data_IF_063555598709
#
_entry.id   IF_063555598709
#
_cell.length_a   1.000
_cell.length_b   1.000
_cell.length_c   1.000
_cell.angle_alpha   90.00
_cell.angle_beta   90.00
_cell.angle_gamma   90.00
#
_symmetry.space_group_name_H-M   'P 1'
#
loop_
_entity.id
_entity.type
_entity.pdbx_description
1 polymer ?
#
# COMPACT_ATOMS: atom_id res chain seq x y z
N UNK A 1 57.00 -45.42 15.32
CA UNK A 1 56.72 -46.70 14.69
C UNK A 1 55.70 -46.56 13.97
N UNK A 2 56.03 -46.55 12.61
CA UNK A 2 56.78 -47.61 11.68
C UNK A 2 54.95 -48.44 11.19
N UNK A 3 54.75 -48.29 10.15
CA UNK A 3 55.09 -48.56 8.83
C UNK A 3 53.70 -48.85 8.12
N UNK A 4 53.56 -48.66 7.20
CA UNK A 4 53.46 -49.09 5.61
C UNK A 4 52.63 -49.75 4.88
N UNK A 5 52.22 -49.15 3.35
CA UNK A 5 51.64 -49.59 2.63
C UNK A 5 51.71 -51.01 1.93
N UNK A 6 52.16 -51.31 0.76
CA UNK A 6 51.26 -50.91 -0.36
C UNK A 6 50.77 -51.69 -1.15
N UNK A 7 50.01 -51.49 -2.61
CA UNK A 7 49.77 -52.62 -3.78
C UNK A 7 48.57 -52.17 -4.39
N UNK A 8 48.56 -51.73 -5.52
CA UNK A 8 48.78 -51.89 -6.69
C UNK A 8 48.14 -53.34 -7.15
N UNK A 9 47.46 -53.34 -8.84
CA UNK A 9 48.04 -53.10 -10.09
C UNK A 9 46.70 -52.96 -10.77
N UNK A 10 46.04 -52.81 -11.81
CA UNK A 10 46.58 -52.96 -13.35
C UNK A 10 45.27 -53.86 -13.89
N UNK A 11 44.78 -53.27 -14.56
CA UNK A 11 45.12 -53.31 -16.14
C UNK A 11 43.50 -52.87 -16.95
N UNK A 12 43.64 -52.19 -17.82
CA UNK A 12 44.05 -52.06 -19.39
C UNK A 12 42.52 -53.44 -20.06
N UNK A 13 41.35 -52.67 -20.81
CA UNK A 13 41.97 -51.71 -21.98
C UNK A 13 40.80 -51.41 -23.14
N UNK A 14 40.54 -50.61 -23.70
CA UNK A 14 40.13 -49.89 -25.49
C UNK A 14 39.05 -50.95 -25.51
N UNK A 15 37.86 -50.62 -26.06
CA UNK A 15 38.13 -49.36 -27.74
C UNK A 15 36.79 -49.00 -28.20
N UNK A 16 37.24 -47.52 -28.72
CA UNK A 16 36.70 -47.32 -30.39
C UNK A 16 35.45 -46.94 -30.65
N UNK A 17 34.99 -45.67 -30.76
CA UNK A 17 33.85 -45.48 -31.75
C UNK A 17 33.71 -46.04 -33.26
N UNK A 18 33.02 -45.44 -34.32
CA UNK A 18 32.70 -43.90 -34.79
C UNK A 18 31.56 -43.57 -34.91
N UNK A 19 31.16 -42.34 -34.69
CA UNK A 19 30.28 -41.53 -35.88
C UNK A 19 31.00 -41.91 -37.44
N UNK A 20 30.03 -42.00 -38.50
CA UNK A 20 29.44 -40.21 -38.91
C UNK A 20 28.20 -40.01 -39.66
N UNK A 21 27.83 -38.93 -39.70
CA UNK A 21 27.52 -37.91 -41.07
C UNK A 21 26.37 -38.00 -41.77
N UNK A 22 25.28 -37.99 -41.96
CA UNK A 22 24.89 -36.62 -42.57
C UNK A 22 23.59 -36.53 -43.21
N UNK A 23 23.48 -35.17 -43.40
CA UNK A 23 21.90 -34.56 -44.32
C UNK A 23 22.31 -34.23 -45.77
N UNK A 24 21.83 -34.75 -46.59
CA UNK A 24 20.88 -33.59 -47.27
C UNK A 24 19.30 -33.80 -48.02
N UNK A 25 18.78 -32.60 -48.17
CA UNK A 25 18.12 -31.93 -49.80
C UNK A 25 16.69 -32.59 -50.23
N UNK A 26 16.16 -30.89 -49.85
CA UNK A 26 14.80 -30.55 -50.54
C UNK A 26 14.66 -30.87 -52.46
N UNK A 27 13.89 -30.87 -53.16
CA UNK A 27 12.74 -30.02 -53.42
C UNK A 27 11.52 -30.35 -53.91
N UNK A 28 11.21 -29.27 -54.01
CA UNK A 28 9.79 -29.09 -54.40
C UNK A 28 8.85 -29.80 -55.63
N UNK A 29 7.68 -29.39 -55.94
CA UNK A 29 6.61 -28.59 -56.61
C UNK A 29 5.41 -29.55 -57.28
N UNK A 30 4.92 -28.76 -57.34
CA UNK A 30 3.38 -28.62 -58.31
C UNK A 30 2.21 -28.81 -57.73
N UNK A 31 1.36 -27.99 -57.61
CA UNK A 31 -0.38 -27.42 -57.88
C UNK A 31 -0.80 -28.54 -59.15
N UNK A 32 -2.03 -28.63 -59.25
CA UNK A 32 -3.21 -27.47 -59.00
C UNK A 32 -4.56 -28.36 -58.84
N UNK A 33 -6.00 -27.61 -58.35
CA UNK A 33 -7.01 -27.68 -58.68
C UNK A 33 -8.17 -28.44 -58.35
N UNK A 34 -9.07 -27.85 -57.41
CA UNK A 34 -10.55 -27.47 -58.06
C UNK A 34 -11.12 -26.87 -57.07
N UNK A 35 -12.33 -25.64 -57.29
CA UNK A 35 -12.99 -25.14 -56.63
C UNK A 35 -14.14 -25.42 -56.78
N UNK A 36 -15.26 -25.23 -55.56
CA UNK A 36 -16.74 -25.23 -55.48
C UNK A 36 -16.68 -23.91 -54.52
N UNK A 37 -17.66 -23.28 -55.20
CA UNK A 37 -18.72 -21.76 -55.26
C UNK A 37 -18.96 -21.85 -53.67
N UNK A 38 -19.57 -20.33 -53.69
CA UNK A 38 -20.02 -19.49 -52.58
C UNK A 38 -21.92 -20.24 -52.72
N UNK A 39 -22.21 -19.53 -51.69
CA UNK A 39 -22.97 -17.72 -52.09
C UNK A 39 -22.65 -16.48 -50.65
N UNK A 40 -22.82 -15.84 -51.43
CA UNK A 40 -22.83 -14.33 -50.65
C UNK A 40 -24.03 -13.69 -50.27
N UNK A 41 -24.15 -12.55 -49.47
CA UNK A 41 -24.34 -11.16 -49.16
C UNK A 41 -26.10 -11.11 -48.59
N UNK A 42 -25.92 -10.53 -47.81
CA UNK A 42 -25.68 -8.30 -47.97
C UNK A 42 -24.87 -7.77 -47.32
N UNK A 43 -24.52 -6.65 -47.77
CA UNK A 43 -23.76 -5.52 -47.14
C UNK A 43 -24.32 -4.55 -45.88
N UNK A 44 -24.01 -3.86 -44.78
CA UNK A 44 -24.17 -2.51 -44.56
C UNK A 44 -22.77 -2.16 -43.74
N UNK A 45 -22.44 -1.35 -44.45
CA UNK A 45 -20.87 -0.71 -43.72
C UNK A 45 -21.41 0.31 -42.41
N UNK A 46 -20.26 -0.06 -41.83
CA UNK A 46 -20.07 1.14 -40.64
C UNK A 46 -18.47 0.69 -40.68
N UNK A 47 -18.18 2.20 -40.86
CA UNK A 47 -16.75 2.47 -40.22
C UNK A 47 -16.29 2.19 -38.90
N UNK A 48 -15.65 1.49 -38.94
CA UNK A 48 -15.47 1.10 -37.17
C UNK A 48 -13.86 1.48 -36.43
N UNK A 49 -13.35 2.68 -36.18
CA UNK A 49 -12.14 2.77 -35.96
C UNK A 49 -11.74 1.78 -34.74
N UNK A 50 -10.56 1.54 -34.57
CA UNK A 50 -9.96 0.64 -33.33
C UNK A 50 -10.53 1.41 -32.36
N UNK A 51 -11.30 0.26 -31.28
CA UNK A 51 -11.59 1.02 -29.55
C UNK A 51 -10.83 0.37 -28.69
N UNK A 52 -9.64 1.20 -28.40
CA UNK A 52 -8.97 1.07 -27.13
C UNK A 52 -9.88 0.08 -26.18
N UNK A 53 -9.48 -1.34 -25.85
CA UNK A 53 -10.39 -1.38 -24.43
C UNK A 53 -9.37 -0.97 -23.23
N UNK A 54 -10.14 -0.01 -22.99
CA UNK A 54 -9.96 0.67 -21.47
C UNK A 54 -10.84 -0.35 -20.40
N UNK A 55 -9.81 -1.16 -19.67
CA UNK A 55 -10.47 -2.20 -18.99
C UNK A 55 -11.54 -1.19 -17.56
N UNK A 56 -12.77 -2.38 -17.98
CA UNK A 56 -14.19 -2.23 -16.91
C UNK A 56 -14.07 -2.18 -15.38
N UNK A 57 -12.84 -1.86 -14.95
CA UNK A 57 -12.48 -1.67 -13.89
C UNK A 57 -12.50 -0.31 -12.79
N UNK A 58 -12.16 0.49 -14.28
CA UNK A 58 -12.00 2.02 -13.57
C UNK A 58 -13.67 2.80 -13.44
N UNK A 59 -14.73 2.27 -14.30
CA UNK A 59 -16.25 2.29 -14.13
C UNK A 59 -17.01 1.71 -12.78
N UNK A 60 -16.44 0.89 -12.46
CA UNK A 60 -17.30 0.43 -10.83
C UNK A 60 -16.76 1.10 -9.77
N UNK A 61 -15.36 1.24 -10.07
CA UNK A 61 -15.09 2.61 -8.72
C UNK A 61 -15.42 3.73 -8.96
N UNK A 62 -15.94 4.13 -10.42
CA UNK A 62 -16.70 5.68 -10.38
C UNK A 62 -17.96 5.52 -10.06
N UNK A 63 -18.67 4.50 -10.83
CA UNK A 63 -20.07 4.40 -9.90
C UNK A 63 -20.36 4.12 -8.52
N UNK A 64 -19.90 3.56 -8.25
CA UNK A 64 -19.74 3.20 -6.64
C UNK A 64 -19.39 5.15 -6.00
N UNK A 65 -18.92 6.10 -6.37
CA UNK A 65 -18.30 7.44 -5.70
C UNK A 65 -19.36 8.85 -6.31
N UNK A 66 -20.50 8.20 -7.51
CA UNK A 66 -20.89 9.47 -7.69
C UNK A 66 -22.61 9.32 -7.33
N UNK A 67 -22.65 8.02 -6.16
CA UNK A 67 -24.21 7.76 -5.85
C UNK A 67 -24.83 8.20 -4.30
N UNK A 68 -23.69 9.11 -3.93
CA UNK A 68 -23.79 9.88 -2.27
C UNK A 68 -23.62 11.02 -2.59
N UNK A 69 -24.74 12.37 -3.00
CA UNK A 69 -24.94 13.26 -2.40
C UNK A 69 -26.49 12.92 -1.98
N UNK A 70 -26.59 13.40 -0.52
CA UNK A 70 -27.54 14.44 0.20
C UNK A 70 -27.12 14.46 1.57
N UNK A 71 -27.20 15.11 2.26
CA UNK A 71 -27.65 16.28 3.20
C UNK A 71 -27.50 15.29 4.69
N UNK A 72 -26.64 16.43 5.57
CA UNK A 72 -26.85 16.03 7.24
C UNK A 72 -26.20 17.11 7.75
N UNK A 73 -27.08 17.97 8.47
CA UNK A 73 -26.67 19.48 9.51
C UNK A 73 -25.75 18.29 10.22
N UNK A 74 -25.03 19.64 10.52
CA UNK A 74 -23.85 19.64 11.30
C UNK A 74 -24.61 20.00 12.65
N UNK A 75 -24.04 19.46 13.84
CA UNK A 75 -24.54 19.61 15.54
C UNK A 75 -23.26 19.88 16.02
N UNK A 76 -22.77 20.87 16.29
CA UNK A 76 -21.73 21.12 17.30
C UNK A 76 -21.50 20.36 18.90
N UNK A 77 -20.48 19.70 18.65
CA UNK A 77 -20.83 19.26 20.41
C UNK A 77 -19.44 18.83 20.73
N UNK A 78 -18.41 20.04 20.81
CA UNK A 78 -17.09 19.07 20.89
C UNK A 78 -16.74 19.46 22.48
N UNK A 79 -17.67 19.70 23.18
CA UNK A 79 -17.65 19.40 24.80
C UNK A 79 -18.16 18.29 25.89
N UNK A 80 -18.68 17.28 24.74
CA UNK A 80 -19.13 15.83 25.09
C UNK A 80 -18.26 15.11 24.69
N UNK A 81 -16.75 15.57 24.30
CA UNK A 81 -15.89 14.62 23.63
C UNK A 81 -15.18 14.24 24.90
N UNK A 82 -15.01 14.98 25.82
CA UNK A 82 -13.57 15.23 27.30
C UNK A 82 -14.50 15.34 28.26
N UNK A 83 -15.72 15.15 28.82
CA UNK A 83 -16.42 14.89 29.97
C UNK A 83 -16.05 13.55 30.41
N UNK A 84 -16.15 14.16 32.13
CA UNK A 84 -15.73 13.50 33.25
C UNK A 84 -17.05 12.49 33.61
N UNK A 85 -16.37 11.39 34.06
CA UNK A 85 -16.95 10.52 35.81
C UNK A 85 -15.31 9.76 36.05
N UNK A 86 -15.90 10.03 37.34
CA UNK A 86 -14.45 9.56 38.13
C UNK A 86 -14.12 8.19 38.19
N UNK A 87 -13.01 8.04 37.79
CA UNK A 87 -12.16 6.55 38.33
C UNK A 87 -11.29 6.77 39.03
N UNK A 88 -11.05 5.52 40.35
CA UNK A 88 -9.64 5.27 41.17
C UNK A 88 -8.30 5.69 40.86
N UNK A 89 -7.37 6.37 41.63
CA UNK A 89 -6.26 6.68 41.04
C UNK A 89 -4.72 5.47 41.44
N UNK A 90 -5.30 4.39 41.31
CA UNK A 90 -4.58 3.43 41.62
C UNK A 90 -4.09 2.41 40.04
N UNK A 91 -4.61 2.71 39.13
CA UNK A 91 -4.04 1.57 37.90
C UNK A 91 -3.60 2.56 36.83
N UNK A 92 -3.05 3.11 37.16
CA UNK A 92 -2.29 3.65 35.91
C UNK A 92 -0.74 4.51 35.48
N UNK A 93 -0.15 3.15 34.38
CA UNK A 93 1.22 3.21 33.98
C UNK A 93 1.22 3.65 32.75
N UNK A 94 -0.08 4.90 31.90
CA UNK A 94 -0.16 5.15 30.59
C UNK A 94 -0.62 6.43 30.96
N UNK A 95 -0.10 7.13 29.81
CA UNK A 95 0.22 8.54 30.33
C UNK A 95 -1.09 9.36 30.01
N UNK A 96 -1.83 9.37 30.85
CA UNK A 96 -3.46 9.76 31.14
C UNK A 96 -2.73 11.36 30.49
N UNK A 97 -4.51 11.68 29.78
CA UNK A 97 -4.50 12.51 28.98
C UNK A 97 -5.12 13.92 30.07
N UNK A 98 -4.50 14.97 30.15
CA UNK A 98 -4.18 15.86 31.28
C UNK A 98 -5.39 16.50 30.71
N UNK A 99 -7.04 16.49 30.64
CA UNK A 99 -8.42 17.54 30.64
C UNK A 99 -8.50 18.50 30.88
N UNK A 100 -7.23 19.08 31.29
CA UNK A 100 -7.41 20.10 31.48
C UNK A 100 -6.70 21.39 31.09
N UNK A 101 -6.24 21.01 29.65
CA UNK A 101 -5.92 21.90 28.63
C UNK A 101 -6.55 20.79 27.30
N UNK A 102 -7.95 21.67 26.89
CA UNK A 102 -8.75 21.21 25.74
C UNK A 102 -7.89 20.31 24.72
N UNK A 103 -8.10 19.49 24.34
CA UNK A 103 -7.06 18.58 23.14
C UNK A 103 -8.03 19.70 21.81
N UNK A 104 -7.09 19.90 20.76
CA UNK A 104 -7.36 20.45 19.78
C UNK A 104 -6.56 19.73 18.80
N UNK A 105 -7.38 19.43 17.28
CA UNK A 105 -7.36 19.08 16.58
C UNK A 105 -7.61 19.78 15.49
N UNK A 106 -6.84 20.46 14.73
CA UNK A 106 -6.87 21.92 13.68
C UNK A 106 -5.90 21.48 12.51
N UNK A 107 -6.20 22.28 11.44
CA UNK A 107 -5.71 22.12 10.11
C UNK A 107 -4.76 23.09 10.24
N UNK A 108 -3.57 23.13 10.00
CA UNK A 108 -1.67 24.25 10.41
C UNK A 108 -1.55 24.44 9.12
N UNK A 109 -1.75 23.45 8.02
CA UNK A 109 -1.58 23.80 6.48
C UNK A 109 -2.18 23.24 5.42
N UNK A 110 -2.08 24.07 4.34
CA UNK A 110 -2.87 23.11 3.23
C UNK A 110 -2.42 23.60 1.87
N UNK A 111 -2.15 22.21 0.50
CA UNK A 111 -1.49 22.74 -0.32
C UNK A 111 -2.44 22.25 -1.48
N UNK A 112 -2.63 22.78 -2.69
CA UNK A 112 -3.07 21.85 -3.62
C UNK A 112 -2.11 20.97 -4.18
N UNK A 113 -1.81 19.81 -4.09
CA UNK A 113 -0.87 18.60 -4.46
C UNK A 113 -0.55 18.20 -5.71
N UNK A 114 -2.05 18.49 -6.49
CA UNK A 114 -2.41 17.62 -7.82
C UNK A 114 -2.92 18.06 -8.73
N UNK A 115 -2.69 18.05 -9.67
CA UNK A 115 -3.90 18.52 -10.53
C UNK A 115 -4.91 17.84 -11.01
N UNK A 116 -5.02 16.55 -10.21
CA UNK A 116 -6.02 15.33 -10.77
C UNK A 116 -6.15 14.48 -8.49
N UNK A 117 -6.52 13.98 -8.29
CA UNK A 117 -7.07 12.96 -7.20
C UNK A 117 -5.37 12.57 -6.71
N UNK A 118 -5.30 12.75 -5.67
CA UNK A 118 -4.48 12.32 -4.54
C UNK A 118 -4.92 11.21 -3.87
N UNK A 119 -3.89 9.99 -4.34
CA UNK A 119 -4.03 8.83 -3.90
C UNK A 119 -3.36 7.95 -2.41
N UNK A 120 -2.19 8.85 -1.99
CA UNK A 120 -1.00 8.38 -1.23
C UNK A 120 -0.55 9.47 -0.98
N UNK A 121 -0.08 9.35 0.42
CA UNK A 121 0.88 10.45 0.90
C UNK A 121 1.50 9.76 2.10
N UNK A 122 2.85 10.14 2.63
CA UNK A 122 3.78 9.82 3.31
C UNK A 122 5.01 10.82 3.84
N UNK A 123 5.26 10.71 5.15
CA UNK A 123 6.12 11.30 6.09
C UNK A 123 7.55 10.58 5.65
N UNK A 124 8.73 11.54 5.32
CA UNK A 124 10.25 10.83 6.09
C UNK A 124 10.53 10.48 7.17
N UNK A 125 11.07 9.44 7.43
CA UNK A 125 11.64 9.08 9.16
C UNK A 125 11.62 10.39 9.92
N UNK A 126 12.46 11.18 9.78
CA UNK A 126 12.98 12.70 10.15
C UNK A 126 11.74 13.50 10.08
N UNK A 127 10.58 13.35 9.71
CA UNK A 127 9.63 14.40 9.69
C UNK A 127 9.78 15.65 8.89
N UNK A 128 10.81 15.16 7.88
CA UNK A 128 11.94 17.08 7.68
C UNK A 128 10.50 16.93 5.58
N UNK A 129 10.32 15.94 4.97
CA UNK A 129 9.92 15.87 4.20
C UNK A 129 8.39 15.01 4.31
N UNK A 130 7.23 15.13 3.10
CA UNK A 130 6.14 14.62 3.14
C UNK A 130 6.33 14.32 2.02
N UNK A 131 5.82 13.47 0.94
CA UNK A 131 5.60 12.57 -0.44
C UNK A 131 4.15 12.83 -0.80
N UNK A 132 3.88 12.94 -1.84
CA UNK A 132 2.62 12.67 -2.24
C UNK A 132 2.75 12.22 -3.44
N UNK A 133 1.02 11.60 -3.97
CA UNK A 133 1.47 10.84 -5.49
C UNK A 133 -0.15 10.66 -5.54
N UNK A 134 -0.44 10.66 -7.16
CA UNK A 134 -2.08 10.54 -7.38
C UNK A 134 -2.38 10.32 -8.74
N UNK A 135 -3.50 10.36 -9.58
CA UNK A 135 -3.60 10.31 -10.66
C UNK A 135 -3.05 11.30 -11.91
N UNK A 136 -2.40 12.13 -11.65
CA UNK A 136 -1.41 12.97 -12.25
C UNK A 136 -0.33 12.35 -12.47
N UNK A 137 -0.07 11.40 -12.23
CA UNK A 137 1.37 10.58 -12.64
C UNK A 137 2.46 11.13 -11.94
N UNK A 138 1.92 11.50 -11.37
CA UNK A 138 2.95 12.26 -10.30
C UNK A 138 3.36 12.23 -9.13
N UNK A 139 5.11 12.25 -8.14
CA UNK A 139 4.85 12.33 -7.02
C UNK A 139 5.56 13.35 -7.10
N UNK A 140 4.90 14.06 -5.51
CA UNK A 140 5.74 15.06 -5.17
C UNK A 140 6.29 15.18 -3.99
N UNK A 141 7.58 15.75 -3.76
CA UNK A 141 8.58 16.07 -2.10
C UNK A 141 7.83 17.41 -1.85
N UNK A 142 7.64 17.56 -0.97
CA UNK A 142 7.60 18.83 -0.10
C UNK A 142 8.37 19.15 1.26
N UNK A 143 8.60 20.17 1.70
CA UNK A 143 9.14 20.89 2.86
C UNK A 143 7.64 20.17 3.75
N UNK A 144 8.12 19.76 4.84
CA UNK A 144 7.11 19.38 6.14
C UNK A 144 6.48 21.07 6.53
N UNK A 145 7.75 21.84 6.89
CA UNK A 145 7.20 22.78 7.45
C UNK A 145 6.81 24.08 6.66
N UNK A 146 7.05 24.26 5.49
CA UNK A 146 6.18 24.92 4.12
C UNK A 146 5.39 24.41 3.25
N UNK A 147 4.99 23.60 3.47
CA UNK A 147 4.27 22.53 1.90
C UNK A 147 5.34 23.56 0.99
N UNK A 148 6.23 23.73 0.65
CA UNK A 148 7.06 23.75 -0.18
C UNK A 148 7.62 22.89 -1.18
N UNK A 149 7.28 23.03 -2.48
CA UNK A 149 7.96 21.79 -3.59
C UNK A 149 9.18 21.80 -2.86
N UNK A 150 10.00 20.84 -2.99
CA UNK A 150 11.23 20.08 -2.83
C UNK A 150 11.22 19.47 -4.24
N UNK A 151 10.61 18.66 -5.05
CA UNK A 151 11.17 18.30 -6.38
C UNK A 151 9.32 17.22 -6.68
N UNK A 152 9.46 17.50 -8.11
CA UNK A 152 8.31 16.23 -8.67
C UNK A 152 9.12 15.61 -9.61
N UNK A 153 8.66 13.98 -9.26
CA UNK A 153 8.72 12.96 -9.94
C UNK A 153 8.23 12.56 -11.02
N UNK A 154 8.45 12.60 -11.94
CA UNK A 154 7.01 12.73 -13.15
C UNK A 154 7.58 11.01 -14.19
N UNK A 155 8.31 9.91 -14.16
CA UNK A 155 8.32 9.15 -14.47
C UNK A 155 7.33 7.85 -14.75
N UNK A 156 6.32 7.60 -14.23
CA UNK A 156 4.94 6.88 -14.33
C UNK A 156 4.24 7.14 -15.44
N UNK A 157 3.83 6.13 -16.13
CA UNK A 157 3.17 6.54 -17.00
C UNK A 157 1.41 6.11 -16.99
N UNK A 158 0.96 5.80 -15.40
CA UNK A 158 -0.19 5.57 -15.25
C UNK A 158 -0.27 6.15 -13.96
N UNK A 159 -1.57 6.09 -13.20
CA UNK A 159 -1.72 6.69 -11.81
C UNK A 159 -0.45 6.29 -10.88
N UNK A 160 -0.21 7.13 -9.62
CA UNK A 160 0.42 6.44 -8.74
C UNK A 160 -0.91 6.20 -7.63
N UNK A 161 0.08 4.91 -6.84
CA UNK A 161 -1.10 3.90 -6.18
C UNK A 161 -0.71 4.68 -4.36
N UNK A 162 0.81 4.23 -4.26
CA UNK A 162 1.16 4.42 -3.03
C UNK A 162 2.59 4.76 -2.88
N UNK A 163 3.09 5.59 -2.13
CA UNK A 163 4.44 6.20 -2.08
C UNK A 163 5.03 6.34 -0.77
N UNK A 164 5.55 5.78 -0.33
CA UNK A 164 7.15 5.46 1.15
C UNK A 164 8.13 5.99 1.38
N UNK A 165 8.42 6.68 2.26
CA UNK A 165 10.05 7.18 2.29
C UNK A 165 10.64 5.85 3.55
N UNK A 166 11.87 5.23 2.78
CA UNK A 166 12.47 4.17 3.63
C UNK A 166 12.07 4.98 5.11
N UNK A 167 12.47 3.84 5.75
CA UNK A 167 12.38 4.47 7.43
C UNK A 167 14.27 4.46 7.68
N UNK A 168 14.99 4.04 6.96
CA UNK A 168 16.64 4.29 7.47
C UNK A 168 17.14 5.22 6.46
N UNK A 169 16.91 4.95 5.01
CA UNK A 169 17.67 5.52 4.06
C UNK A 169 17.22 6.60 3.50
N UNK A 170 17.57 7.21 2.55
CA UNK A 170 16.73 8.72 2.09
C UNK A 170 16.27 8.26 0.63
N UNK A 171 15.41 7.35 1.04
CA UNK A 171 15.00 7.15 -0.39
C UNK A 171 13.34 7.21 -0.17
N UNK A 172 12.70 6.92 -1.79
CA UNK A 172 11.57 6.80 -1.13
C UNK A 172 10.83 5.99 -2.35
N UNK A 173 9.95 5.44 -2.46
CA UNK A 173 9.42 4.27 -3.62
C UNK A 173 7.64 5.10 -3.96
N UNK A 174 7.74 4.78 -5.40
CA UNK A 174 6.24 5.03 -5.63
C UNK A 174 6.03 3.29 -6.01
N UNK A 175 4.67 2.90 -6.10
CA UNK A 175 3.72 2.14 -6.73
C UNK A 175 2.92 2.70 -7.85
N UNK A 176 2.31 2.07 -8.94
CA UNK A 176 1.94 2.75 -9.98
C UNK A 176 0.73 1.27 -10.65
N UNK A 177 0.19 1.99 -11.43
CA UNK A 177 -1.58 1.13 -12.43
C UNK A 177 0.10 0.91 -13.80
N UNK A 178 1.23 1.32 -13.90
CA UNK A 178 1.74 0.94 -14.98
C UNK A 178 2.55 -0.28 -14.71
N UNK A 179 2.26 -0.70 -13.49
CA UNK A 179 2.45 -2.44 -12.87
C UNK A 179 4.20 -2.14 -12.46
N UNK A 180 5.04 -0.81 -12.37
CA UNK A 180 6.19 -0.59 -11.74
C UNK A 180 5.94 -0.14 -10.42
N UNK A 181 7.38 -0.82 -9.99
CA UNK A 181 7.50 0.06 -8.35
C UNK A 181 8.92 0.93 -9.04
N UNK A 182 8.65 1.96 -8.51
CA UNK A 182 9.76 3.15 -8.90
C UNK A 182 10.77 3.09 -7.56
N UNK A 183 12.16 3.47 -7.24
CA UNK A 183 12.79 3.99 -6.34
C UNK A 183 13.65 5.37 -6.41
N UNK A 184 13.38 5.94 -5.64
CA UNK A 184 14.30 7.67 -6.02
C UNK A 184 15.10 7.86 -4.58
N UNK A 185 16.30 8.45 -4.99
CA UNK A 185 16.72 8.91 -4.04
C UNK A 185 16.52 10.40 -3.40
N UNK A 186 15.88 10.73 -2.30
CA UNK A 186 15.19 11.48 -1.94
C UNK A 186 15.83 12.61 -1.39
N UNK A 187 17.35 12.83 -1.20
CA UNK A 187 18.03 14.26 -0.42
C UNK A 187 18.45 14.57 -2.44
N UNK A 188 19.06 13.55 -3.22
CA UNK A 188 19.43 14.47 -4.72
C UNK A 188 18.46 14.38 -6.11
N UNK A 189 17.22 14.11 -5.61
CA UNK A 189 15.96 13.54 -6.46
C UNK A 189 16.57 13.24 -7.89
N UNK A 190 17.12 11.85 -7.80
CA UNK A 190 17.63 11.19 -9.06
C UNK A 190 17.50 9.89 -9.03
N UNK A 191 17.33 9.29 -9.70
CA UNK A 191 17.10 7.62 -9.77
C UNK A 191 17.97 7.39 -9.27
N UNK A 192 17.71 5.87 -8.69
CA UNK A 192 18.64 5.03 -7.93
C UNK A 192 19.41 4.13 -9.47
N UNK A 193 20.25 3.49 -9.72
CA UNK A 193 20.87 3.05 -10.93
C UNK A 193 20.00 1.84 -11.22
N UNK A 194 19.59 1.45 -10.56
CA UNK A 194 18.11 0.64 -10.93
C UNK A 194 16.74 1.05 -10.64
N UNK A 195 16.12 1.82 -11.72
CA UNK A 195 15.31 2.83 -11.18
C UNK A 195 13.57 1.90 -11.31
N UNK A 196 13.85 0.98 -11.85
CA UNK A 196 11.93 0.17 -11.45
C UNK A 196 12.24 -0.90 -11.62
N UNK A 197 11.75 -1.88 -10.46
CA UNK A 197 11.39 -3.12 -9.69
C UNK A 197 10.43 -3.64 -11.48
N UNK A 198 10.28 -4.52 -12.18
CA UNK A 198 9.45 -5.06 -13.11
C UNK A 198 9.50 -6.45 -12.84
N UNK A 199 8.34 -7.04 -12.94
CA UNK A 199 8.14 -8.29 -13.07
C UNK A 199 5.78 -8.62 -12.65
N UNK A 200 5.29 -7.64 -12.37
CA UNK A 200 4.03 -7.67 -11.70
C UNK A 200 3.41 -7.40 -13.14
N UNK A 201 2.07 -8.47 -13.36
CA UNK A 201 0.87 -8.81 -14.19
C UNK A 201 0.02 -7.92 -14.28
N UNK A 202 -0.42 -7.45 -12.99
CA UNK A 202 -1.21 -6.42 -13.01
C UNK A 202 -0.64 -5.10 -11.86
N UNK A 203 -1.49 -4.13 -11.98
CA UNK A 203 -1.08 -2.64 -11.53
C UNK A 203 -1.04 -2.91 -10.22
N UNK A 204 0.28 -2.41 -9.81
CA UNK A 204 0.86 -2.58 -8.34
C UNK A 204 -0.50 -1.47 -7.26
N UNK A 205 -0.71 -1.86 -6.12
CA UNK A 205 -1.53 -1.20 -5.45
C UNK A 205 -1.17 -0.66 -4.39
N UNK A 206 0.11 -1.78 -4.27
CA UNK A 206 0.73 -0.79 -2.41
C UNK A 206 1.84 -1.50 -2.69
N UNK A 207 2.92 -0.62 -1.65
CA UNK A 207 4.54 -1.03 -1.45
C UNK A 207 4.82 -0.56 0.28
N UNK A 208 5.90 -1.30 0.79
CA UNK A 208 6.56 -0.85 1.66
C UNK A 208 7.86 -0.94 2.23
N UNK A 209 8.72 -0.27 3.02
CA UNK A 209 9.89 -1.07 2.96
C UNK A 209 9.89 -1.69 4.27
N UNK A 210 10.59 -2.98 4.32
CA UNK A 210 11.16 -3.58 5.43
C UNK A 210 11.47 -2.18 6.81
N UNK A 211 11.28 -2.29 8.08
CA UNK A 211 11.69 -1.22 8.57
C UNK A 211 13.15 -1.56 8.89
N UNK A 212 14.12 -2.63 8.80
CA UNK A 212 15.48 -3.37 9.62
C UNK A 212 16.01 -3.73 8.50
N UNK A 213 15.86 -3.64 7.26
CA UNK A 213 16.25 -4.32 6.12
C UNK A 213 16.65 -3.16 4.64
N UNK A 214 17.31 -2.83 4.76
CA UNK A 214 17.11 -1.80 3.89
C UNK A 214 17.53 -1.59 2.28
N UNK A 215 18.11 -3.11 2.26
CA UNK A 215 17.81 -3.83 0.28
C UNK A 215 16.50 -4.28 0.52
N UNK A 216 15.17 -4.63 1.39
CA UNK A 216 14.00 -5.00 1.32
C UNK A 216 12.74 -4.01 1.21
N UNK A 217 11.90 -4.00 0.39
CA UNK A 217 11.03 -3.54 -0.27
C UNK A 217 9.67 -4.51 -1.02
N UNK A 218 8.32 -4.41 -0.17
CA UNK A 218 7.53 -5.57 -1.18
C UNK A 218 6.34 -4.63 -2.00
N UNK A 219 5.64 -5.26 -2.89
CA UNK A 219 5.00 -4.30 -2.80
C UNK A 219 3.93 -5.62 -3.51
N UNK A 220 2.32 -5.08 -3.45
CA UNK A 220 1.13 -6.26 -4.08
C UNK A 220 0.89 -5.61 -5.25
N UNK A 221 -0.11 -6.21 -6.20
CA UNK A 221 -0.44 -6.42 -7.54
C UNK A 221 -2.45 -6.16 -7.22
N UNK A 222 -2.65 -6.15 -8.43
CA UNK A 222 -4.51 -6.01 -7.91
C UNK A 222 -4.88 -7.59 -8.32
N UNK A 223 -4.04 -8.67 -8.95
CA UNK A 223 -4.42 -10.23 -8.76
C UNK A 223 -3.69 -10.37 -7.36
N UNK A 224 -3.59 -9.89 -6.75
CA UNK A 224 -3.13 -10.44 -5.44
C UNK A 224 -1.56 -11.19 -5.12
N UNK A 225 -0.45 -10.80 -5.91
CA UNK A 225 0.76 -11.19 -5.91
C UNK A 225 1.70 -9.94 -4.98
N UNK A 226 2.01 -10.68 -3.95
CA UNK A 226 2.87 -10.00 -3.53
C UNK A 226 4.24 -10.30 -3.77
N UNK A 227 5.10 -8.97 -3.78
CA UNK A 227 6.70 -9.27 -3.87
C UNK A 227 7.39 -8.78 -3.38
N UNK A 228 8.56 -9.36 -2.76
CA UNK A 228 10.04 -8.95 -2.40
C UNK A 228 10.87 -8.58 -3.16
N UNK A 229 11.66 -7.68 -3.07
CA UNK A 229 12.58 -6.93 -4.15
C UNK A 229 13.85 -6.44 -3.23
N UNK A 230 14.90 -6.88 -3.60
CA UNK A 230 16.06 -6.32 -3.52
C UNK A 230 16.36 -4.75 -4.44
N UNK A 231 16.59 -3.71 -3.62
CA UNK A 231 16.45 -2.67 -4.06
C UNK A 231 18.16 -2.63 -4.95
N UNK A 232 19.33 -2.97 -3.90
CA UNK A 232 19.90 -2.66 -4.53
C UNK A 232 20.42 -3.83 -5.79
N UNK A 233 20.31 -4.79 -5.90
CA UNK A 233 20.09 -5.75 -7.63
C UNK A 233 19.00 -5.24 -8.24
N UNK A 234 17.86 -4.56 -7.96
CA UNK A 234 17.02 -4.77 -8.57
C UNK A 234 16.04 -5.63 -9.00
N UNK A 235 16.67 -7.10 -8.41
CA UNK A 235 15.79 -8.43 -8.71
C UNK A 235 14.34 -8.97 -7.39
N UNK A 236 13.69 -9.32 -8.12
CA UNK A 236 12.54 -10.12 -7.23
C UNK A 236 13.42 -11.48 -6.34
N UNK A 237 13.21 -11.19 -5.29
CA UNK A 237 13.65 -12.21 -4.43
C UNK A 237 12.67 -13.32 -4.18
N UNK A 238 11.36 -12.90 -4.05
CA UNK A 238 10.45 -13.93 -3.68
C UNK A 238 8.81 -13.51 -4.35
N UNK A 239 8.18 -14.09 -4.61
CA UNK A 239 6.63 -14.14 -4.91
C UNK A 239 6.03 -15.06 -4.22
N UNK A 240 4.65 -14.25 -3.91
CA UNK A 240 3.75 -15.02 -2.96
C UNK A 240 2.33 -14.68 -3.07
N UNK A 241 1.18 -15.26 -3.12
CA UNK A 241 -0.19 -15.16 -2.88
C UNK A 241 -0.26 -14.09 -1.60
N UNK A 242 -1.49 -13.13 -1.85
CA UNK A 242 -1.57 -12.18 -0.06
C UNK A 242 -2.77 -10.94 -0.36
N UNK A 243 -2.52 -10.16 -0.38
CA UNK A 243 -3.81 -9.44 -0.13
C UNK A 243 -3.62 -8.68 -1.80
N UNK A 244 -4.36 -7.80 -1.90
CA UNK A 244 -5.32 -6.97 -3.20
C UNK A 244 -5.36 -5.53 -3.08
N UNK A 245 -4.89 -5.03 -1.37
CA UNK A 245 -5.35 -3.62 -1.04
C UNK A 245 -4.13 -2.83 -1.19
N UNK A 246 -3.86 -2.74 0.28
CA UNK A 246 -2.53 -2.32 0.86
C UNK A 246 -1.81 -3.11 1.94
N UNK A 247 -0.57 -2.88 2.05
CA UNK A 247 0.02 -3.54 2.73
C UNK A 247 1.06 -2.77 3.36
N UNK A 248 1.45 -3.20 4.78
CA UNK A 248 2.11 -2.90 5.76
C UNK A 248 3.41 -3.46 6.53
N UNK A 249 4.20 -3.22 6.69
CA UNK A 249 5.04 -3.92 7.42
C UNK A 249 4.94 -3.56 8.85
N UNK A 250 5.31 -4.77 9.98
CA UNK A 250 5.14 -4.10 11.10
C UNK A 250 6.14 -3.14 11.76
N UNK A 251 6.21 -2.03 11.83
CA UNK A 251 7.07 -1.13 12.72
C UNK A 251 8.27 -2.21 13.86
N UNK A 252 9.50 -1.50 13.71
CA UNK A 252 10.15 -1.80 14.55
C UNK A 252 10.90 -3.12 14.16
N UNK A 253 9.97 -4.49 14.47
CA UNK A 253 10.85 -5.81 14.47
C UNK A 253 10.71 -6.12 13.03
N UNK A 254 9.44 -5.73 11.99
CA UNK A 254 9.43 -6.33 10.76
C UNK A 254 9.49 -7.68 10.38
N UNK A 255 8.71 -8.40 11.82
CA UNK A 255 8.45 -9.87 11.70
C UNK A 255 7.57 -10.37 10.84
N UNK A 256 5.93 -9.06 10.73
CA UNK A 256 5.26 -9.28 9.69
C UNK A 256 4.78 -8.71 8.95
N UNK A 257 4.08 -8.83 8.17
CA UNK A 257 3.56 -8.12 7.05
C UNK A 257 2.06 -8.24 7.09
N UNK A 258 1.25 -7.18 7.35
CA UNK A 258 -0.38 -7.52 7.24
C UNK A 258 -0.67 -6.90 5.80
N UNK A 259 -1.44 -7.39 5.17
CA UNK A 259 -1.98 -7.41 3.69
C UNK A 259 -3.41 -7.28 3.79
N UNK A 260 -4.23 -6.14 3.35
CA UNK A 260 -5.77 -6.06 3.06
C UNK A 260 -5.85 -6.60 1.85
N UNK A 261 -7.33 -7.70 2.06
CA UNK A 261 -7.94 -7.92 0.89
C UNK A 261 -9.64 -8.05 1.57
N UNK A 262 -10.28 -9.00 1.11
CA UNK A 262 -11.80 -9.46 1.92
C UNK A 262 -11.72 -9.46 3.73
N UNK A 263 -10.08 -9.85 3.73
CA UNK A 263 -9.82 -10.13 5.09
C UNK A 263 -8.41 -9.89 5.45
N UNK A 264 -7.74 -9.40 6.50
CA UNK A 264 -6.75 -9.26 7.02
C UNK A 264 -5.51 -10.20 7.35
N UNK A 265 -4.74 -10.52 6.26
CA UNK A 265 -3.63 -11.30 6.33
C UNK A 265 -2.02 -11.09 7.54
N UNK A 266 -1.69 -11.78 8.11
CA UNK A 266 -0.70 -11.06 8.93
C UNK A 266 0.38 -12.44 8.12
N UNK A 267 0.98 -12.01 7.78
CA UNK A 267 2.42 -12.72 6.83
C UNK A 267 3.34 -12.42 7.99
N UNK A 268 4.16 -13.95 8.02
CA UNK A 268 5.81 -13.83 8.43
C UNK A 268 6.75 -13.55 7.58
N UNK A 269 7.17 -12.49 7.79
CA UNK A 269 8.46 -11.99 6.39
C UNK A 269 9.40 -13.53 6.06
N UNK A 270 9.52 -14.01 7.10
CA UNK A 270 10.66 -14.74 6.85
C UNK A 270 10.15 -16.17 6.44
N UNK A 271 9.41 -16.48 6.41
CA UNK A 271 8.59 -17.99 6.27
C UNK A 271 7.69 -17.65 4.68
N UNK A 272 7.45 -16.44 4.74
CA UNK A 272 6.37 -15.82 3.72
C UNK A 272 4.65 -16.88 4.16
N UNK A 273 4.75 -17.53 4.87
CA UNK A 273 3.67 -18.71 5.40
C UNK A 273 2.47 -17.21 6.17
N UNK A 274 1.38 -17.40 5.81
CA UNK A 274 0.16 -16.87 6.50
C UNK A 274 0.09 -17.14 8.07
N UNK A 275 0.06 -16.39 8.97
CA UNK A 275 0.23 -16.90 10.36
C UNK A 275 -0.99 -16.56 10.87
N UNK A 276 -1.82 -15.66 10.50
CA UNK A 276 -3.17 -15.26 11.19
C UNK A 276 -3.89 -14.59 10.02
N UNK A 277 -5.17 -15.00 9.90
CA UNK A 277 -6.18 -14.27 9.01
C UNK A 277 -6.94 -13.89 10.09
N UNK A 278 -7.18 -12.53 9.54
CA UNK A 278 -8.13 -11.79 11.11
C UNK A 278 -9.61 -11.46 10.34
N UNK A 279 -10.46 -12.28 11.09
CA UNK A 279 -11.80 -12.20 10.63
C UNK A 279 -12.42 -11.30 11.20
N UNK A 280 -13.73 -10.69 10.86
CA UNK A 280 -14.31 -9.93 11.28
C UNK A 280 -15.32 -8.57 9.78
N UNK A 281 -14.52 -8.20 9.49
CA UNK A 281 -14.94 -7.36 8.18
C UNK A 281 -15.85 -7.97 7.04
N UNK A 282 -17.18 -7.44 7.02
CA UNK A 282 -18.06 -7.63 6.30
C UNK A 282 -18.05 -6.81 4.90
N UNK A 283 -17.23 -6.33 4.61
CA UNK A 283 -16.79 -5.59 3.87
C UNK A 283 -15.23 -5.80 3.16
N UNK A 284 -14.91 -5.61 1.90
CA UNK A 284 -13.17 -5.34 1.84
C UNK A 284 -12.91 -3.97 2.64
N UNK A 285 -11.56 -4.53 2.94
CA UNK A 285 -10.62 -3.57 3.52
C UNK A 285 -9.35 -3.24 2.54
N UNK A 286 -9.88 -1.46 3.23
CA UNK A 286 -8.78 -0.74 1.93
C UNK A 286 -7.68 -0.14 2.74
N UNK A 287 -7.24 -0.20 3.96
CA UNK A 287 -6.78 0.51 4.47
C UNK A 287 -5.71 -0.16 5.76
N UNK A 288 -4.94 -0.67 6.14
CA UNK A 288 -4.31 -1.22 7.50
C UNK A 288 -2.98 -0.19 7.69
N UNK A 289 -2.83 -0.16 9.07
CA UNK A 289 -1.90 0.53 9.92
C UNK A 289 -1.68 0.21 11.19
N UNK A 290 -0.27 0.07 11.51
CA UNK A 290 0.22 -0.59 12.49
C UNK A 290 0.64 0.52 13.51
N UNK A 291 0.04 0.83 14.55
CA UNK A 291 0.78 1.38 15.89
C UNK A 291 2.10 1.63 15.86
N UNK A 292 2.57 2.82 16.21
CA UNK A 292 4.22 2.63 16.23
C UNK A 292 4.94 1.88 16.86
N UNK A 293 4.61 0.94 18.52
CA UNK A 293 5.16 0.18 18.96
C UNK A 293 4.78 -0.87 17.87
N UNK A 294 3.81 -1.43 16.91
CA UNK A 294 4.06 -2.55 16.09
C UNK A 294 3.14 -3.89 16.97
N UNK A 295 2.41 -3.43 17.84
CA UNK A 295 1.47 -4.35 18.88
C UNK A 295 0.05 -4.59 18.40
N UNK A 296 -0.21 -2.64 17.85
CA UNK A 296 -1.86 -3.07 17.50
C UNK A 296 -1.73 -2.79 15.84
N UNK A 297 -2.53 -3.35 15.37
CA UNK A 297 -2.58 -3.06 14.15
C UNK A 297 -4.62 -2.93 13.89
N UNK A 298 -4.87 -1.27 12.82
CA UNK A 298 -5.89 -0.99 12.81
C UNK A 298 -5.84 -1.18 11.08
N UNK A 299 -7.54 -1.95 11.21
CA UNK A 299 -8.22 -2.31 9.66
C UNK A 299 -9.27 -1.17 9.30
N UNK A 300 -9.67 -0.94 8.46
CA UNK A 300 -10.56 -0.13 7.73
C UNK A 300 -11.55 -0.91 6.59
N UNK A 301 -12.67 -1.22 6.73
CA UNK A 301 -13.33 -1.73 5.33
C UNK A 301 -14.52 -0.03 5.74
N UNK A 302 -15.36 0.04 4.45
CA UNK A 302 -16.59 0.90 4.31
C UNK A 302 -17.38 1.04 5.59
N UNK A 303 -17.52 -0.04 5.93
CA UNK A 303 -18.62 0.19 7.49
C UNK A 303 -18.26 0.00 8.49
N UNK A 304 -16.93 -0.48 9.02
CA UNK A 304 -16.18 -0.67 10.41
C UNK A 304 -14.96 -0.38 10.42
N UNK A 305 -14.15 0.09 11.55
CA UNK A 305 -12.65 0.47 11.55
C UNK A 305 -12.39 -0.84 12.96
N UNK A 306 -11.30 -1.96 12.62
CA UNK A 306 -11.32 -2.92 13.68
C UNK A 306 -9.74 -2.50 14.34
N UNK A 307 -9.32 -2.67 15.37
CA UNK A 307 -7.98 -2.89 16.23
C UNK A 307 -8.01 -3.88 16.81
N UNK A 308 -6.60 -4.79 15.83
CA UNK A 308 -6.31 -5.87 16.81
C UNK A 308 -5.22 -5.92 17.35
N UNK A 309 -4.92 -6.84 18.37
CA UNK A 309 -3.42 -7.38 18.86
C UNK A 309 -3.05 -8.94 18.33
N UNK A 310 -1.84 -8.95 18.44
CA UNK A 310 -1.19 -10.16 17.93
C UNK A 310 -0.54 -10.85 19.22
N UNK A 311 -1.41 -10.90 20.15
CA UNK A 311 -0.77 -11.33 21.53
C UNK A 311 -0.13 -12.45 21.33
N UNK A 312 1.16 -12.79 22.91
CA UNK A 312 1.66 -13.67 22.52
C UNK A 312 1.43 -15.33 22.30
N UNK A 313 -0.26 -15.27 22.36
CA UNK A 313 -1.23 -16.97 21.77
C UNK A 313 -1.42 -17.56 20.61
N UNK A 314 -1.14 -16.17 19.94
CA UNK A 314 -1.00 -16.30 18.36
C UNK A 314 -2.70 -16.85 17.34
N UNK A 315 -3.29 -15.88 18.17
CA UNK A 315 -4.92 -15.49 17.81
C UNK A 315 -5.16 -14.07 17.57
N UNK A 316 -5.15 -13.79 16.75
CA UNK A 316 -5.21 -12.19 16.08
C UNK A 316 -6.58 -11.33 17.10
N UNK A 317 -6.45 -10.68 17.78
CA UNK A 317 -8.26 -10.73 18.70
C UNK A 317 -8.36 -9.13 18.42
N UNK A 318 -9.40 -9.18 17.98
CA UNK A 318 -10.72 -7.72 17.55
C UNK A 318 -10.92 -7.37 19.20
N UNK A 319 -9.88 -6.17 19.52
CA UNK A 319 -10.27 -5.40 20.73
C UNK A 319 -10.75 -4.16 21.13
N UNK A 320 -10.95 -3.89 20.12
CA UNK A 320 -11.59 -2.21 19.40
C UNK A 320 -12.45 -2.69 18.06
N UNK A 321 -13.45 -2.16 17.52
CA UNK A 321 -14.76 -2.10 16.93
C UNK A 321 -15.54 -0.82 16.72
N UNK A 322 -15.42 0.58 15.79
CA UNK A 322 -16.11 1.19 15.37
C UNK A 322 -16.96 0.82 14.42
N UNK A 323 -18.16 0.78 14.15
CA UNK A 323 -19.50 1.00 13.18
C UNK A 323 -19.37 2.40 12.60
N UNK A 324 -19.59 2.22 11.12
CA UNK A 324 -19.68 3.46 10.40
C UNK A 324 -21.54 4.25 10.50
N UNK A 325 -21.66 4.90 11.51
CA UNK A 325 -22.53 5.88 11.56
C UNK A 325 -23.35 6.41 10.30
N UNK A 326 -22.60 6.23 8.67
CA UNK A 326 -23.08 7.29 7.91
C UNK A 326 -22.26 7.47 6.72
N UNK A 327 -21.02 7.95 7.44
CA UNK A 327 -19.91 8.28 6.12
C UNK A 327 -19.27 6.95 6.19
N UNK A 328 -18.67 6.92 4.96
CA UNK A 328 -18.10 5.35 4.95
C UNK A 328 -16.56 5.79 5.19
N UNK A 329 -16.06 4.96 5.79
CA UNK A 329 -14.55 5.28 6.22
C UNK A 329 -13.70 4.41 5.25
N UNK A 330 -12.19 4.70 4.63
CA UNK A 330 -11.79 4.35 3.99
C UNK A 330 -9.96 4.56 4.18
N UNK A 331 -9.73 5.37 5.20
CA UNK A 331 -8.02 5.24 5.57
C UNK A 331 -8.35 5.78 7.03
N UNK A 332 -6.89 5.07 7.62
CA UNK A 332 -6.80 5.11 9.26
C UNK A 332 -4.73 5.44 9.43
N UNK A 333 -5.20 6.40 10.70
CA UNK A 333 -3.15 6.25 10.93
C UNK A 333 -3.76 6.45 12.67
N UNK A 334 -3.18 5.98 13.78
CA UNK A 334 -2.57 6.06 14.56
C UNK A 334 -2.60 7.48 14.92
N UNK A 335 -2.95 8.23 16.13
CA UNK A 335 -2.37 9.30 16.37
C UNK A 335 -1.10 9.35 17.14
N UNK A 336 -0.01 10.56 16.46
CA UNK A 336 1.47 10.41 16.87
C UNK A 336 1.74 10.71 18.10
N UNK A 337 1.13 10.97 18.62
CA UNK A 337 1.44 11.20 20.35
C UNK A 337 0.33 10.88 21.30
N UNK A 338 -1.08 10.62 20.85
CA UNK A 338 -2.05 10.24 21.62
C UNK A 338 -2.30 8.58 21.43
N UNK A 339 -1.56 7.72 21.65
CA UNK A 339 -1.71 6.06 21.22
C UNK A 339 -3.12 5.46 21.48
N UNK A 340 -4.06 6.21 22.08
CA UNK A 340 -5.43 6.05 22.50
C UNK A 340 -6.72 6.25 21.06
N UNK A 341 -5.70 7.15 20.52
CA UNK A 341 -6.47 7.89 19.60
C UNK A 341 -6.50 7.61 18.07
N UNK A 342 -6.77 7.10 16.96
CA UNK A 342 -7.32 6.61 15.46
C UNK A 342 -8.03 7.80 15.27
N UNK A 343 -6.94 8.39 13.79
CA UNK A 343 -7.54 9.37 12.54
C UNK A 343 -8.05 8.50 11.59
N UNK A 344 -8.90 8.96 11.82
CA UNK A 344 -10.16 7.90 10.51
C UNK A 344 -10.43 8.84 9.36
N UNK A 345 -9.95 8.83 8.05
CA UNK A 345 -10.26 9.23 6.69
C UNK A 345 -11.71 8.67 6.05
N UNK A 346 -12.44 10.13 5.95
CA UNK A 346 -13.80 9.65 5.70
C UNK A 346 -14.13 10.28 3.98
N UNK A 347 -15.74 10.40 3.31
CA UNK A 347 -15.94 11.05 2.60
C UNK A 347 -16.04 12.76 3.20
N UNK A 348 -14.80 13.29 2.66
CA UNK A 348 -14.99 15.11 3.31
C UNK A 348 -14.48 15.12 4.49
N UNK A 349 -14.77 14.14 5.37
CA UNK A 349 -14.10 14.20 7.17
C UNK A 349 -13.17 13.72 7.05
N UNK A 350 -12.93 13.92 8.59
CA UNK A 350 -11.93 13.14 9.94
C UNK A 350 -12.49 12.59 10.27
N UNK A 351 -12.55 11.59 11.01
CA UNK A 351 -13.20 11.42 12.29
C UNK A 351 -12.32 10.63 13.31
N UNK A 352 -12.55 11.47 14.62
CA UNK A 352 -11.08 11.31 15.45
C UNK A 352 -11.84 10.39 16.88
N UNK A 353 -11.12 9.13 16.71
CA UNK A 353 -11.98 7.87 17.48
C UNK A 353 -11.07 7.82 18.75
N UNK A 354 -11.63 8.04 19.71
CA UNK A 354 -11.11 7.48 21.15
C UNK A 354 -11.24 6.34 21.42
N UNK A 355 -10.60 5.25 21.10
CA UNK A 355 -10.52 4.05 21.66
C UNK A 355 -10.99 3.61 23.13
N UNK A 356 -10.16 4.18 24.15
CA UNK A 356 -10.71 3.73 25.23
C UNK A 356 -11.49 3.66 25.36
N UNK A 357 -12.42 5.82 25.53
CA UNK A 357 -14.00 5.94 25.52
C UNK A 357 -14.72 5.49 24.77
N UNK A 358 -13.89 4.80 23.93
CA UNK A 358 -15.50 4.55 22.27
C UNK A 358 -16.04 5.66 21.96
N UNK A 359 -15.66 7.05 21.94
CA UNK A 359 -16.15 7.80 21.50
C UNK A 359 -15.58 8.71 20.29
N UNK A 360 -16.28 9.35 19.49
CA UNK A 360 -15.79 10.06 18.36
C UNK A 360 -16.00 11.45 18.19
N UNK A 361 -15.30 12.18 17.36
CA UNK A 361 -15.80 13.37 17.17
C UNK A 361 -14.97 13.73 15.29
N UNK A 362 -16.03 14.41 14.76
CA UNK A 362 -16.16 14.41 13.30
C UNK A 362 -15.87 15.83 12.84
N UNK A 363 -14.61 16.40 12.02
CA UNK A 363 -14.34 17.25 11.61
C UNK A 363 -14.52 17.26 10.15
N UNK A 364 -14.37 18.45 9.52
CA UNK A 364 -14.84 18.71 8.38
C UNK A 364 -13.47 18.82 7.81
N UNK A 365 -13.01 18.23 6.79
CA UNK A 365 -11.87 18.57 6.33
C UNK A 365 -11.40 18.52 4.77
N UNK A 366 -11.96 17.97 4.17
CA UNK A 366 -11.80 18.02 2.86
C UNK A 366 -13.47 18.24 2.01
N UNK A 367 -12.82 18.41 -0.06
CA UNK A 367 -14.03 18.37 -0.43
C UNK A 367 -14.56 17.08 -1.33
N UNK A 368 -13.45 16.09 -0.84
CA UNK A 368 -13.77 14.76 -1.28
C UNK A 368 -13.18 13.39 -0.14
N UNK A 369 -12.76 12.62 -1.14
CA UNK A 369 -12.70 11.29 -0.55
C UNK A 369 -11.35 11.47 0.14
N UNK A 370 -10.98 11.24 1.72
CA UNK A 370 -9.71 11.31 1.97
C UNK A 370 -9.11 9.85 1.77
N UNK A 371 -8.64 9.63 0.44
CA UNK A 371 -7.98 8.21 0.30
C UNK A 371 -6.80 7.78 1.27
N UNK A 372 -6.01 8.75 1.73
CA UNK A 372 -4.96 7.85 2.69
C UNK A 372 -4.32 9.06 3.64
N UNK A 373 -4.21 8.33 4.92
CA UNK A 373 -3.42 9.17 5.93
C UNK A 373 -1.98 8.78 6.62
N UNK A 374 -1.16 9.63 7.10
CA UNK A 374 0.34 9.10 7.23
C UNK A 374 0.03 10.27 8.71
N UNK A 375 1.23 9.96 9.36
CA UNK A 375 1.72 10.84 10.69
C UNK A 375 3.44 10.63 10.61
N UNK A 376 3.63 11.93 11.71
CA UNK A 376 5.00 12.09 11.64
C UNK A 376 5.07 12.26 13.46
N UNK A 377 6.04 11.08 14.47
CA UNK A 377 6.05 11.08 15.60
C UNK A 377 7.17 11.95 15.93
N UNK A 378 8.30 12.30 14.86
CA UNK A 378 9.21 13.56 15.51
C UNK A 378 8.23 14.83 15.25
N UNK A 379 7.14 15.42 14.56
CA UNK A 379 6.52 16.69 14.35
C UNK A 379 5.54 16.94 15.33
N UNK A 380 4.65 15.56 15.52
CA UNK A 380 3.20 15.61 16.06
C UNK A 380 2.32 15.57 14.80
N UNK A 381 2.43 15.74 13.71
CA UNK A 381 1.75 16.11 12.85
C UNK A 381 1.18 14.98 12.06
N UNK A 382 0.12 14.59 11.34
CA UNK A 382 -1.25 14.00 10.85
C UNK A 382 -0.87 15.26 9.63
N UNK A 383 -0.82 13.90 8.20
CA UNK A 383 -1.22 14.15 7.12
C UNK A 383 -2.18 14.01 6.07
N UNK A 384 -3.06 14.18 5.61
CA UNK A 384 -4.44 13.83 4.71
C UNK A 384 -4.27 13.98 3.18
N UNK A 385 -4.24 13.10 2.55
CA UNK A 385 -4.50 13.41 1.11
C UNK A 385 -6.06 12.61 0.51
N UNK A 386 -6.43 13.63 -0.35
CA UNK A 386 -7.92 13.54 -1.03
C UNK A 386 -7.99 13.56 -1.95
N UNK A 387 -9.08 12.75 -2.73
CA UNK A 387 -9.47 13.02 -4.26
C UNK A 387 -9.75 14.56 -4.56
N UNK A 388 -9.96 15.44 -3.50
CA UNK A 388 -9.98 16.97 -3.91
C UNK A 388 -9.05 17.64 -4.11
N UNK A 389 -7.89 17.04 -4.74
CA UNK A 389 -6.65 17.45 -4.98
C UNK A 389 -5.58 17.77 -3.96
N UNK A 390 -6.37 18.03 -2.72
CA UNK A 390 -5.14 18.62 -1.79
C UNK A 390 -4.45 17.88 -0.95
N UNK A 391 -3.40 17.74 -0.29
CA UNK A 391 -2.99 17.44 0.80
C UNK A 391 -2.82 18.55 2.23
N UNK A 392 -3.49 17.89 3.28
CA UNK A 392 -3.55 18.75 4.97
C UNK A 392 -2.74 18.50 5.94
N UNK A 393 -2.07 19.00 6.60
CA UNK A 393 -1.80 18.91 7.60
C UNK A 393 -2.52 19.30 9.16
N UNK A 394 -2.28 18.21 9.97
CA UNK A 394 -3.34 18.58 11.51
C UNK A 394 -2.52 18.41 12.43
N UNK A 395 -2.62 19.03 13.73
CA UNK A 395 -1.97 19.05 14.67
C UNK A 395 -2.91 19.57 16.08
#
# INVERSE_FOLDING_TARGET
MSSSGPGNSTGTANTAGPSPSSAPSTPSTHTPGDVISMPALPHSGISSKPLMMFGSDDLELQADMDRFVEDGSLDDNVESFLSHDDVDPRDAVGQCMDVSKGFTFTEVHSVKASTSKVTSCHFSSDGKFLASGGHDKKAVLWYTDTLKVKSTLEEHSALITDVRFSPSMPRLATSSFDKTVRVWDADNVTWLFYPYLLGHSASVMSLDFHPNKDDLICSCDSDGQIRYWSINNGSCSSVFKGGTAQMRFQPRHGRFLAAADNVVSILDVETQACRHSLQGHTKPVHSVCWDPSGEFLASVSEDSVRVWTLGSGGEGECVHELSCNGSKFHSCVFHPTYTSLLVIGCYQSLELWNMTENKTMTLSAHDGLIAALTMSTVTGLVASASHDKFVKLWK
#
